data_IF_576930757142
#
_entry.id   IF_576930757142
#
_cell.length_a   1.000
_cell.length_b   1.000
_cell.length_c   1.000
_cell.angle_alpha   90.00
_cell.angle_beta   90.00
_cell.angle_gamma   90.00
#
_symmetry.space_group_name_H-M   'P 1'
#
loop_
_entity.id
_entity.type
_entity.pdbx_description
1 polymer ?
#
# COMPACT_ATOMS: atom_id res chain seq x y z
N UNK A 1 28.06 8.89 17.22
CA UNK A 1 26.68 8.94 16.90
C UNK A 1 25.74 9.19 17.92
N UNK A 2 25.12 9.73 17.36
CA UNK A 2 23.53 9.91 18.48
C UNK A 2 22.65 8.71 18.81
N UNK A 3 22.50 8.37 20.45
CA UNK A 3 21.43 7.41 20.75
C UNK A 3 20.59 7.67 20.22
N UNK A 4 19.56 6.69 18.94
CA UNK A 4 18.65 6.89 18.44
C UNK A 4 18.10 6.10 19.30
N UNK A 5 17.95 5.28 19.91
CA UNK A 5 17.29 4.26 21.21
C UNK A 5 16.15 5.19 21.69
N UNK A 6 16.17 6.00 21.88
CA UNK A 6 15.59 6.81 23.07
C UNK A 6 14.00 7.22 22.01
N UNK A 7 13.77 7.26 20.55
CA UNK A 7 13.10 7.23 19.49
C UNK A 7 12.42 6.45 19.56
N UNK A 8 12.69 4.95 19.78
CA UNK A 8 12.43 3.45 19.29
C UNK A 8 10.71 3.95 19.43
N UNK A 9 10.61 4.32 20.63
CA UNK A 9 8.45 4.60 20.70
C UNK A 9 7.86 5.35 19.82
N UNK A 10 9.10 6.06 19.12
CA UNK A 10 8.48 7.23 17.83
C UNK A 10 8.06 6.22 16.63
N UNK A 11 8.46 4.92 16.51
CA UNK A 11 8.32 4.41 15.36
C UNK A 11 7.02 4.58 14.88
N UNK A 12 5.74 3.98 15.37
CA UNK A 12 4.98 3.87 14.84
C UNK A 12 4.08 5.38 14.40
N UNK A 13 4.56 6.50 15.70
CA UNK A 13 4.03 7.91 15.04
C UNK A 13 4.88 8.54 13.50
N UNK A 14 6.21 8.21 13.37
CA UNK A 14 6.66 8.65 12.10
C UNK A 14 5.97 8.16 11.36
N UNK A 15 5.90 6.57 11.40
CA UNK A 15 5.34 5.64 10.49
C UNK A 15 3.75 6.24 9.81
N UNK A 16 2.67 6.60 10.62
CA UNK A 16 1.99 7.06 10.30
C UNK A 16 1.93 8.30 9.68
N UNK A 17 2.89 9.51 10.35
CA UNK A 17 2.76 10.73 9.50
C UNK A 17 3.22 10.52 8.40
N UNK A 18 3.96 9.65 8.31
CA UNK A 18 4.27 9.10 6.30
C UNK A 18 3.59 8.61 5.76
N UNK A 19 2.07 7.66 6.06
CA UNK A 19 1.14 7.61 5.52
C UNK A 19 -0.09 9.15 5.69
N UNK A 20 -0.45 9.62 6.50
CA UNK A 20 -0.62 11.19 6.25
C UNK A 20 -0.26 11.74 5.38
N UNK A 21 1.23 11.86 5.34
CA UNK A 21 1.70 12.63 4.41
C UNK A 21 1.57 12.34 3.10
N UNK A 22 1.59 10.89 2.93
CA UNK A 22 1.34 10.40 1.17
C UNK A 22 -0.13 10.85 0.89
N UNK A 23 -1.01 10.83 1.95
CA UNK A 23 -2.15 11.10 1.37
C UNK A 23 -2.84 12.48 1.51
N UNK A 24 -1.79 13.68 1.81
CA UNK A 24 -1.49 14.95 1.49
C UNK A 24 -0.75 15.25 -0.46
N UNK A 25 -0.04 14.44 -0.79
CA UNK A 25 0.41 13.84 -1.94
C UNK A 25 1.82 15.21 -1.75
N UNK A 26 2.28 15.01 -0.55
CA UNK A 26 3.66 15.52 0.53
C UNK A 26 4.72 14.41 0.63
N UNK A 27 5.07 14.14 -1.00
CA UNK A 27 5.99 12.77 -0.96
C UNK A 27 7.48 13.28 -0.15
N UNK A 28 7.73 14.51 -0.07
CA UNK A 28 9.26 14.79 0.82
C UNK A 28 9.05 14.69 1.90
N UNK A 29 7.50 14.91 2.72
CA UNK A 29 7.43 14.65 4.06
C UNK A 29 7.47 12.96 4.34
N UNK A 30 6.33 12.32 3.21
CA UNK A 30 6.33 10.91 3.47
C UNK A 30 7.78 10.12 3.50
N UNK A 31 8.69 10.62 2.28
CA UNK A 31 9.95 9.92 2.62
C UNK A 31 11.36 10.37 3.71
N UNK A 32 10.97 11.51 4.32
CA UNK A 32 11.52 12.05 5.14
C UNK A 32 11.35 10.73 6.61
N UNK A 33 9.93 10.84 6.99
CA UNK A 33 9.13 10.22 7.90
C UNK A 33 9.25 8.58 7.77
N UNK A 34 9.68 7.90 6.57
CA UNK A 34 9.76 6.62 6.34
C UNK A 34 11.23 6.18 6.62
N UNK A 35 12.30 7.32 6.12
CA UNK A 35 13.56 7.30 6.24
C UNK A 35 14.11 6.95 8.12
N UNK A 36 13.13 8.14 8.59
CA UNK A 36 13.46 8.28 10.07
C UNK A 36 12.75 6.53 10.72
N UNK A 37 11.94 6.33 10.68
CA UNK A 37 11.27 5.01 10.57
C UNK A 37 12.56 3.57 10.11
N UNK A 38 13.31 3.74 9.08
CA UNK A 38 14.11 2.67 8.88
C UNK A 38 15.65 3.24 9.60
N UNK A 39 15.86 3.97 10.22
CA UNK A 39 16.67 4.45 10.97
C UNK A 39 16.91 3.59 12.82
N UNK A 40 15.64 3.39 13.14
CA UNK A 40 15.09 3.16 14.09
C UNK A 40 14.68 1.43 13.88
N UNK A 41 13.97 0.97 12.68
CA UNK A 41 13.88 -0.28 12.70
C UNK A 41 13.67 -1.14 11.32
N UNK A 42 15.36 -1.17 10.95
CA UNK A 42 15.77 -1.00 9.54
C UNK A 42 14.87 -2.48 8.82
N UNK A 43 14.91 -4.07 9.74
CA UNK A 43 14.06 -4.78 9.10
C UNK A 43 12.62 -4.44 9.16
N UNK A 44 11.72 -3.62 9.55
CA UNK A 44 10.79 -3.87 9.89
C UNK A 44 9.94 -3.88 8.19
N UNK A 45 9.35 -4.60 7.76
CA UNK A 45 7.88 -4.47 6.38
C UNK A 45 7.72 -3.50 6.58
N UNK A 46 6.70 -2.67 7.30
CA UNK A 46 5.77 -1.61 7.21
C UNK A 46 6.27 -0.60 6.76
N UNK A 47 8.06 -0.16 6.80
CA UNK A 47 9.03 0.91 6.13
C UNK A 47 8.43 0.89 4.09
N UNK A 48 8.74 -0.67 4.10
CA UNK A 48 9.03 -0.87 2.57
C UNK A 48 7.46 -0.96 2.20
N UNK A 49 6.39 -1.69 2.68
CA UNK A 49 4.85 -1.33 2.52
C UNK A 49 4.74 0.13 2.34
N UNK A 50 5.24 0.90 3.47
CA UNK A 50 4.97 2.81 3.00
C UNK A 50 5.55 3.23 1.61
N UNK A 51 6.75 2.56 1.51
CA UNK A 51 7.45 2.92 -0.09
C UNK A 51 6.63 2.60 -1.02
N UNK A 52 6.51 1.49 -0.86
CA UNK A 52 4.99 0.63 -1.95
C UNK A 52 3.74 1.60 -2.56
N UNK A 53 3.35 1.95 -0.99
CA UNK A 53 2.08 2.63 -1.21
C UNK A 53 2.17 3.97 -1.73
N UNK A 54 3.39 4.71 -1.08
CA UNK A 54 4.01 5.90 -1.71
C UNK A 54 4.23 5.71 -3.45
N UNK A 55 4.53 4.98 -3.84
CA UNK A 55 4.50 4.96 -5.39
C UNK A 55 3.50 4.31 -5.84
N UNK A 56 2.22 3.76 -5.45
CA UNK A 56 1.36 3.45 -5.56
C UNK A 56 -0.09 4.53 -5.53
N UNK A 57 0.34 5.52 -4.52
CA UNK A 57 -0.35 6.81 -5.14
C UNK A 57 0.21 7.26 -6.26
N UNK A 58 1.40 7.90 -6.31
CA UNK A 58 2.43 8.03 -7.58
C UNK A 58 1.51 7.68 -8.82
N UNK A 59 0.76 6.30 -9.05
CA UNK A 59 0.49 5.99 -9.92
C UNK A 59 2.09 5.07 -10.87
N UNK A 60 2.77 4.92 -10.64
CA UNK A 60 4.36 4.43 -10.24
C UNK A 60 4.12 2.64 -9.96
N UNK A 61 3.04 1.97 -11.05
CA UNK A 61 2.65 1.04 -10.25
C UNK A 61 4.00 -0.31 -10.50
N UNK A 62 4.88 0.02 -11.51
CA UNK A 62 6.87 -0.81 -11.23
C UNK A 62 6.94 -0.94 -10.53
N UNK A 63 6.97 0.05 -10.20
CA UNK A 63 7.70 1.02 -8.36
C UNK A 63 7.17 0.07 -7.39
N UNK A 64 5.63 0.16 -7.24
CA UNK A 64 4.54 -0.02 -6.07
C UNK A 64 4.88 -1.88 -6.10
N UNK A 65 4.64 -2.67 -7.45
CA UNK A 65 4.87 -3.76 -7.49
C UNK A 65 5.96 -5.11 -6.78
N UNK A 66 7.43 -3.71 -7.34
CA UNK A 66 8.68 -4.23 -6.66
C UNK A 66 8.50 -4.49 -5.33
N UNK A 67 8.28 -3.34 -4.68
CA UNK A 67 8.29 -2.88 -3.05
C UNK A 67 7.70 -4.09 -2.72
N UNK A 68 6.31 -4.52 -2.93
CA UNK A 68 5.00 -5.43 -2.16
C UNK A 68 5.57 -7.12 -2.34
N UNK A 69 5.97 -6.62 -3.82
CA UNK A 69 7.14 -8.11 -3.67
C UNK A 69 8.39 -8.36 -3.17
N UNK A 70 8.71 -7.35 -2.70
CA UNK A 70 10.24 -7.68 -2.07
C UNK A 70 10.12 -7.71 -0.46
N UNK A 71 8.59 -7.47 -0.05
CA UNK A 71 8.20 -7.85 1.17
C UNK A 71 7.39 -9.05 1.47
N UNK A 72 6.70 -9.31 0.50
CA UNK A 72 5.77 -10.74 0.57
C UNK A 72 7.11 -11.91 0.06
N UNK A 73 8.49 -11.44 -0.56
CA UNK A 73 9.55 -12.49 -0.73
C UNK A 73 10.34 -13.36 1.20
N UNK A 74 9.88 -12.08 2.06
CA UNK A 74 10.65 -12.34 3.31
C UNK A 74 9.25 -12.97 4.62
N UNK A 75 8.06 -12.25 4.05
CA UNK A 75 6.87 -12.30 4.91
C UNK A 75 5.73 -12.31 3.92
N UNK A 76 5.77 -14.00 3.37
CA UNK A 76 4.93 -14.21 2.71
C UNK A 76 3.40 -14.33 3.22
N UNK A 77 3.19 -13.94 4.55
CA UNK A 77 2.02 -13.69 5.00
C UNK A 77 1.20 -12.44 5.55
N UNK A 78 2.17 -11.14 5.00
CA UNK A 78 2.11 -10.43 4.84
C UNK A 78 1.11 -9.63 4.27
N UNK A 79 -0.73 -9.66 5.24
CA UNK A 79 -1.76 -9.23 4.35
C UNK A 79 -1.43 -7.79 3.38
N UNK A 80 -1.07 -6.33 3.96
CA UNK A 80 -1.14 -5.31 4.12
C UNK A 80 -0.51 -5.70 2.33
N UNK A 81 0.59 -6.04 2.37
CA UNK A 81 1.52 -6.04 0.89
C UNK A 81 1.03 -7.23 0.47
N UNK A 82 0.16 -7.98 0.07
CA UNK A 82 -0.97 -8.91 -0.61
C UNK A 82 -1.68 -7.72 -1.41
N UNK A 83 -2.29 -7.05 -0.10
CA UNK A 83 -3.65 -6.51 -0.37
C UNK A 83 -3.28 -5.45 -1.78
N UNK A 84 -2.15 -4.46 -1.18
CA UNK A 84 -1.61 -3.27 -1.89
C UNK A 84 -0.79 -3.69 -3.65
N UNK A 85 -0.28 -5.08 -3.68
CA UNK A 85 0.46 -5.58 -4.59
C UNK A 85 -1.01 -6.01 -5.39
N UNK A 86 -2.18 -6.49 -5.04
CA UNK A 86 -3.43 -6.60 -5.88
C UNK A 86 -3.79 -5.32 -6.19
N UNK A 87 -4.13 -4.45 -5.60
CA UNK A 87 -4.75 -3.57 -6.20
C UNK A 87 -3.67 -2.28 -6.98
N UNK A 88 -2.61 -2.72 -6.91
CA UNK A 88 -0.95 -2.29 -7.96
C UNK A 88 -1.25 -3.40 -9.52
N UNK A 89 -1.41 -4.33 -9.42
CA UNK A 89 -1.52 -5.46 -10.63
C UNK A 89 -2.84 -5.33 -11.04
N UNK A 90 -4.09 -4.70 -10.52
CA UNK A 90 -5.23 -4.40 -10.82
C UNK A 90 -5.14 -3.19 -11.84
N UNK A 91 -4.37 -1.89 -11.40
CA UNK A 91 -4.22 -0.70 -12.23
C UNK A 91 -3.29 -1.09 -13.49
N UNK A 92 -2.79 -2.27 -13.47
CA UNK A 92 -1.80 -2.81 -14.38
C UNK A 92 -2.51 -3.23 -15.62
N UNK A 93 -3.14 -2.73 -16.68
CA UNK A 93 -3.42 -3.37 -17.91
C UNK A 93 -3.50 -4.94 -18.29
N UNK A 94 -2.20 -5.27 -17.97
CA UNK A 94 -1.47 -6.69 -18.47
C UNK A 94 -1.82 -7.88 -17.20
N UNK A 95 -1.78 -7.34 -15.98
CA UNK A 95 -2.37 -8.17 -14.78
C UNK A 95 -3.79 -7.69 -13.81
N UNK A 96 -4.49 -7.21 -14.62
CA UNK A 96 -6.00 -6.97 -14.09
C UNK A 96 -6.49 -8.36 -13.58
N UNK A 97 -6.59 -9.62 -13.98
CA UNK A 97 -6.79 -10.99 -13.85
C UNK A 97 -6.05 -11.48 -12.69
N UNK A 98 -5.16 -11.30 -12.50
CA UNK A 98 -3.81 -11.81 -11.65
C UNK A 98 -4.51 -10.68 -10.19
N UNK A 99 -4.67 -9.21 -10.08
CA UNK A 99 -4.32 -8.53 -9.04
C UNK A 99 -6.02 -8.73 -8.68
N UNK A 100 -6.90 -9.03 -9.78
CA UNK A 100 -8.34 -9.18 -8.31
C UNK A 100 -8.02 -10.46 -7.64
N UNK A 101 -7.68 -11.95 -8.89
CA UNK A 101 -7.90 -13.05 -7.89
C UNK A 101 -6.76 -13.29 -6.51
N UNK A 102 -5.72 -12.21 -6.49
CA UNK A 102 -5.36 -11.75 -5.51
C UNK A 102 -5.85 -11.40 -4.46
N UNK A 103 -6.52 -10.11 -4.40
CA UNK A 103 -7.54 -9.26 -4.12
C UNK A 103 -8.72 -10.45 -3.13
N UNK A 104 -9.30 -11.09 -4.08
CA UNK A 104 -10.18 -12.08 -3.80
C UNK A 104 -9.82 -13.05 -2.57
N UNK A 105 -8.49 -13.83 -3.05
CA UNK A 105 -7.91 -14.37 -1.64
C UNK A 105 -7.47 -13.55 -0.54
N UNK A 106 -7.31 -12.44 -0.40
CA UNK A 106 -6.53 -11.78 0.41
C UNK A 106 -8.26 -11.22 1.75
N UNK A 107 -9.81 -11.66 0.51
CA UNK A 107 -10.70 -11.02 1.51
C UNK A 107 -10.75 -12.10 2.40
N UNK A 108 -10.66 -13.49 1.52
CA UNK A 108 -10.70 -14.97 2.23
C UNK A 108 -9.83 -15.31 3.38
N UNK A 109 -8.92 -14.96 3.34
CA UNK A 109 -7.82 -15.33 4.04
C UNK A 109 -7.94 -14.20 5.33
N UNK A 110 -7.89 -12.96 5.35
CA UNK A 110 -7.49 -11.94 6.06
C UNK A 110 -8.59 -12.24 7.35
N UNK A 111 -7.83 -12.06 8.61
CA UNK A 111 -8.98 -11.76 9.70
C UNK A 111 -8.61 -9.85 10.19
N UNK A 112 -8.31 -9.19 9.54
CA UNK A 112 -7.92 -8.02 9.21
C UNK A 112 -8.92 -7.45 8.88
N UNK A 113 -10.02 -6.60 9.49
CA UNK A 113 -11.30 -6.29 9.24
C UNK A 113 -11.27 -4.88 8.34
N UNK A 114 -9.70 -4.18 8.35
CA UNK A 114 -9.63 -3.05 7.08
C UNK A 114 -9.04 -4.00 6.38
N UNK A 115 -8.06 -4.78 6.37
CA UNK A 115 -7.20 -5.18 4.89
C UNK A 115 -8.40 -6.10 4.13
N UNK A 116 -9.59 -6.55 4.38
CA UNK A 116 -11.14 -7.07 4.13
C UNK A 116 -11.91 -5.96 3.51
N UNK A 117 -11.79 -5.17 4.41
CA UNK A 117 -12.76 -3.22 3.42
C UNK A 117 -11.72 -2.72 2.37
N UNK A 118 -10.63 -2.72 2.36
CA UNK A 118 -9.50 -2.17 1.21
C UNK A 118 -9.52 -2.92 0.36
N UNK A 119 -9.91 -4.40 0.15
CA UNK A 119 -9.75 -5.32 -0.63
C UNK A 119 -10.96 -5.18 -1.36
N UNK A 120 -12.70 -5.21 -0.75
CA UNK A 120 -13.86 -5.77 -1.42
C UNK A 120 -13.90 -3.84 -1.72
N UNK A 121 -13.36 -2.85 -1.16
CA UNK A 121 -13.53 -1.51 -2.08
C UNK A 121 -12.89 -1.69 -3.37
N UNK A 122 -11.44 -2.60 -3.50
CA UNK A 122 -10.79 -2.38 -4.41
C UNK A 122 -11.50 -3.19 -5.64
N UNK A 123 -11.88 -3.98 -5.12
CA UNK A 123 -12.74 -5.10 -6.35
C UNK A 123 -14.27 -4.57 -6.74
N UNK A 124 -14.81 -3.37 -5.70
CA UNK A 124 -15.98 -3.05 -6.89
C UNK A 124 -15.38 -1.91 -7.39
N UNK A 125 -14.81 -1.56 -7.14
CA UNK A 125 -13.52 -0.35 -8.04
C UNK A 125 -13.31 -0.99 -9.80
N UNK A 126 -12.63 -2.17 -9.68
CA UNK A 126 -12.15 -3.14 -10.38
C UNK A 126 -13.56 -3.60 -11.66
N UNK A 127 -15.05 -3.79 -11.33
CA UNK A 127 -15.91 -4.51 -11.61
C UNK A 127 -16.16 -3.26 -12.30
N UNK A 128 -16.40 -1.97 -11.81
CA UNK A 128 -17.47 -1.05 -12.05
C UNK A 128 -16.28 -0.07 -13.21
N UNK A 129 -15.21 0.02 -13.04
CA UNK A 129 -14.48 0.73 -13.43
C UNK A 129 -13.16 0.61 -14.27
N UNK A 130 -12.92 -0.41 -14.35
CA UNK A 130 -11.05 -1.52 -15.08
C UNK A 130 -11.52 -2.42 -15.89
N UNK A 131 -12.88 -2.76 -16.02
CA UNK A 131 -13.52 -4.21 -16.37
C UNK A 131 -14.57 -3.21 -17.15
N UNK A 132 -15.15 -2.38 -17.31
CA UNK A 132 -16.30 -1.90 -17.81
C UNK A 132 -16.18 -0.11 -18.25
N UNK A 133 -15.12 -0.02 -19.61
CA UNK A 133 -15.14 1.70 -19.72
C UNK A 133 -15.74 1.93 -19.75
N UNK A 134 -16.59 2.84 -19.12
CA UNK A 134 -18.34 3.39 -19.70
C UNK A 134 -18.87 3.54 -18.43
N UNK A 135 -18.71 3.39 -17.28
CA UNK A 135 -19.55 3.46 -16.03
C UNK A 135 -19.63 4.53 -14.98
N UNK A 136 -19.81 5.50 -15.85
CA UNK A 136 -19.97 6.96 -14.76
C UNK A 136 -18.92 7.37 -13.71
N UNK A 137 -18.24 8.37 -14.34
CA UNK A 137 -17.83 9.57 -13.82
C UNK A 137 -19.18 10.00 -12.73
N UNK A 138 -19.45 9.51 -11.07
CA UNK A 138 -20.80 10.00 -10.44
C UNK A 138 -20.27 11.57 -10.37
N UNK A 139 -21.16 12.33 -9.99
CA UNK A 139 -20.74 13.63 -10.04
C UNK A 139 -19.86 13.71 -8.82
N UNK A 140 -18.34 14.33 -8.77
CA UNK A 140 -17.75 14.96 -7.96
C UNK A 140 -18.75 16.31 -6.95
N UNK A 141 -18.62 15.74 -5.83
CA UNK A 141 -19.48 16.70 -4.75
C UNK A 141 -18.55 18.40 -4.90
N UNK A 142 -19.65 18.52 -4.79
CA UNK A 142 -18.86 20.40 -4.81
C UNK A 142 -18.53 20.49 -3.61
#
# INVERSE_FOLDING_TARGET
MEDLSKYDEDFFLFLEAGFIAINQADEDAAVKMFKACELLRPENALIKVGMGYLHLHKLELKAAIKYFEEVLAKEPDNDMAKTFLGIAMTLTPDQVSKGEKMLEEAVKDTHDSQVKKVANTSLEFVENFVKKPGGGAGPVPK
#
